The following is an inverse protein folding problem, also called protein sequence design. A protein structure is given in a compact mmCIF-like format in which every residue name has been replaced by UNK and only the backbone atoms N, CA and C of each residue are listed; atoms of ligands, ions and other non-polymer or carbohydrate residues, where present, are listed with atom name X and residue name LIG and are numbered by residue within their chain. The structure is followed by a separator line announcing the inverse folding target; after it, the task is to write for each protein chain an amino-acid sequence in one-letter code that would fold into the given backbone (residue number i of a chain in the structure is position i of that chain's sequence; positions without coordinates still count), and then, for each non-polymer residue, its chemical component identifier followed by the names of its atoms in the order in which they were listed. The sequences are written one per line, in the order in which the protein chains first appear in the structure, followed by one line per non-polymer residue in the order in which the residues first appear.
data_IF_237636627036
#
_entry.id   IF_237636627036
#
_cell.length_a   1.000
_cell.length_b   1.000
_cell.length_c   1.000
_cell.angle_alpha   90.00
_cell.angle_beta   90.00
_cell.angle_gamma   90.00
#
_symmetry.space_group_name_H-M   'P 1'
#
loop_
_entity.id
_entity.type
_entity.pdbx_description
1 polymer ?
#
# COMPACT_ATOMS: atom_id res chain seq x y z
N UNK A 1 -27.00 16.04 -0.94
CA UNK A 1 -26.40 15.22 0.30
C UNK A 1 -26.78 15.89 1.79
N UNK A 2 -26.82 15.12 2.60
CA UNK A 2 -27.40 15.71 3.65
C UNK A 2 -26.56 16.50 4.84
N UNK A 3 -26.76 17.74 5.44
CA UNK A 3 -26.28 18.76 6.08
C UNK A 3 -25.32 17.43 6.81
N UNK A 4 -25.89 16.13 7.23
CA UNK A 4 -24.87 15.48 8.17
C UNK A 4 -23.56 14.68 8.07
N UNK A 5 -23.56 14.92 6.61
CA UNK A 5 -22.50 13.92 6.01
C UNK A 5 -21.06 15.13 5.91
N UNK A 6 -21.71 16.47 6.06
CA UNK A 6 -21.00 17.33 5.76
C UNK A 6 -20.14 17.51 7.45
N UNK A 7 -20.76 17.09 8.38
CA UNK A 7 -20.90 17.48 9.85
C UNK A 7 -19.92 16.62 10.50
N UNK A 8 -20.07 15.18 9.80
CA UNK A 8 -19.32 14.03 10.23
C UNK A 8 -17.83 14.09 9.71
N UNK A 9 -17.66 15.25 8.24
CA UNK A 9 -16.23 15.07 7.36
C UNK A 9 -15.65 16.08 8.11
N UNK A 10 -16.23 17.77 9.00
CA UNK A 10 -15.58 18.32 9.58
C UNK A 10 -15.25 17.41 11.14
N UNK A 11 -16.02 16.71 11.59
CA UNK A 11 -15.62 16.12 12.99
C UNK A 11 -14.54 15.03 12.73
N UNK A 12 -13.98 14.56 11.56
CA UNK A 12 -12.68 13.82 11.42
C UNK A 12 -11.75 13.97 10.60
N UNK A 13 -12.07 15.78 10.19
CA UNK A 13 -10.88 16.44 9.40
C UNK A 13 -11.19 17.93 9.84
N UNK A 14 -10.85 17.96 11.19
CA UNK A 14 -10.99 19.29 11.92
C UNK A 14 -10.70 20.62 11.58
N UNK A 15 -9.66 20.24 10.50
CA UNK A 15 -8.44 21.36 9.91
C UNK A 15 -8.47 21.57 8.45
N UNK A 16 -9.38 20.62 7.64
CA UNK A 16 -10.24 20.58 6.49
C UNK A 16 -9.73 22.15 5.24
N UNK A 17 -9.79 23.34 6.19
CA UNK A 17 -9.47 24.21 5.22
C UNK A 17 -8.42 24.75 5.64
N UNK A 18 -7.47 23.98 6.06
CA UNK A 18 -6.03 24.58 6.71
C UNK A 18 -4.96 23.94 6.19
N UNK A 19 -5.40 22.42 5.95
CA UNK A 19 -4.08 21.79 5.87
C UNK A 19 -4.04 20.88 4.62
N UNK A 20 -3.11 19.90 4.31
CA UNK A 20 -3.92 18.54 3.64
C UNK A 20 -4.15 17.65 3.83
N UNK A 21 -4.89 16.93 3.95
CA UNK A 21 -5.23 15.23 4.55
C UNK A 21 -5.22 14.22 2.98
N UNK A 22 -4.72 13.13 3.72
CA UNK A 22 -4.52 11.75 2.52
C UNK A 22 -5.23 10.85 3.59
N UNK A 23 -5.70 9.86 2.62
CA UNK A 23 -7.10 9.20 3.16
C UNK A 23 -6.58 8.14 1.92
N UNK A 24 -5.99 6.57 2.39
CA UNK A 24 -5.85 6.54 3.91
C UNK A 24 -4.85 7.16 4.57
N UNK A 25 -4.65 7.54 5.83
CA UNK A 25 -3.11 8.31 6.48
C UNK A 25 -2.51 7.62 6.14
N UNK A 26 -1.80 6.22 5.99
CA UNK A 26 -0.89 5.70 6.06
C UNK A 26 -1.37 4.63 5.17
N UNK A 27 0.00 4.55 4.01
CA UNK A 27 0.10 3.63 3.35
C UNK A 27 -0.08 1.99 3.82
N UNK A 28 -1.04 1.28 3.12
CA UNK A 28 -1.21 -0.50 3.71
C UNK A 28 -0.85 -0.97 1.87
N UNK A 29 -0.10 -1.65 2.08
CA UNK A 29 0.13 -2.51 0.81
C UNK A 29 -1.21 -3.31 0.70
N UNK A 30 -1.68 -3.50 -0.30
CA UNK A 30 -2.48 -4.56 -0.91
C UNK A 30 -2.23 -6.01 -0.52
N UNK A 31 -1.14 -6.45 -0.14
CA UNK A 31 -0.59 -7.89 0.27
C UNK A 31 -1.58 -8.83 0.78
N UNK A 32 -2.20 -9.81 0.07
CA UNK A 32 -3.47 -10.47 0.51
C UNK A 32 -2.79 -11.62 1.18
N UNK A 33 -3.28 -12.01 2.35
CA UNK A 33 -2.79 -13.22 3.44
C UNK A 33 -4.14 -14.03 3.26
N UNK A 34 -3.33 -15.21 3.64
CA UNK A 34 -4.10 -16.44 4.03
C UNK A 34 -3.83 -16.54 5.60
N UNK A 35 -5.31 -16.68 6.58
CA UNK A 35 -4.98 -16.86 7.60
C UNK A 35 -4.41 -18.86 7.91
N UNK A 36 -3.96 -18.53 8.36
CA UNK A 36 -3.47 -20.55 8.61
C UNK A 36 -3.46 -20.50 10.15
N UNK A 37 -3.37 -21.95 11.05
CA UNK A 37 -3.45 -22.14 12.45
C UNK A 37 -2.02 -22.91 12.08
N UNK A 38 -1.05 -22.81 13.10
CA UNK A 38 0.09 -23.20 13.37
C UNK A 38 0.18 -23.46 14.44
N UNK A 39 0.21 -24.67 15.57
CA UNK A 39 0.60 -24.91 16.99
C UNK A 39 -0.35 -23.94 17.60
N UNK A 40 -1.80 -23.90 17.15
CA UNK A 40 -2.85 -22.72 17.63
C UNK A 40 -2.93 -21.44 17.74
N UNK A 41 -1.20 -20.96 17.13
CA UNK A 41 -1.33 -19.60 16.92
C UNK A 41 -2.34 -19.35 15.65
N UNK A 42 -2.41 -17.96 15.37
CA UNK A 42 -2.91 -17.84 14.06
C UNK A 42 -1.85 -17.26 13.32
N UNK A 43 -1.52 -17.45 12.13
CA UNK A 43 -0.29 -16.88 11.50
C UNK A 43 -0.89 -16.67 10.00
N UNK A 44 -0.64 -15.29 9.69
CA UNK A 44 -0.99 -14.78 7.99
C UNK A 44 0.27 -14.62 7.20
N UNK A 45 0.10 -15.90 6.18
CA UNK A 45 0.81 -16.37 5.35
C UNK A 45 0.42 -15.33 3.72
N UNK A 46 1.80 -15.06 3.14
CA UNK A 46 1.46 -14.11 1.70
C UNK A 46 0.86 -15.33 0.84
N UNK A 47 -0.36 -14.48 0.15
CA UNK A 47 -0.52 -15.81 -0.94
C UNK A 47 0.44 -15.26 -1.99
N UNK A 48 0.89 -16.42 -2.61
CA UNK A 48 1.95 -16.43 -3.94
C UNK A 48 0.38 -16.91 -4.82
N UNK A 49 0.70 -16.02 -6.57
CA UNK A 49 -0.07 -16.97 -7.39
C UNK A 49 0.69 -18.05 -7.93
N UNK A 50 -0.01 -18.76 -7.95
CA UNK A 50 -0.17 -20.25 -9.17
C UNK A 50 -1.06 -19.95 -10.37
N UNK A 51 -0.49 -19.75 -11.61
CA UNK A 51 -1.05 -18.91 -12.74
C UNK A 51 -2.44 -18.57 -12.72
N UNK A 52 -3.37 -19.47 -12.37
CA UNK A 52 -4.59 -19.12 -12.50
C UNK A 52 -5.53 -19.64 -11.33
N UNK A 53 -6.30 -18.88 -10.70
CA UNK A 53 -7.59 -18.99 -10.32
C UNK A 53 -8.64 -17.95 -11.02
N UNK A 54 -10.09 -18.55 -9.73
CA UNK A 54 -11.04 -17.44 -10.71
C UNK A 54 -11.88 -16.25 -10.23
N UNK A 55 -12.54 -15.54 -10.70
CA UNK A 55 -12.86 -14.62 -10.70
C UNK A 55 -13.30 -14.19 -9.36
N UNK A 56 -13.22 -13.07 -8.48
CA UNK A 56 -13.43 -12.63 -7.73
C UNK A 56 -12.80 -12.60 -6.03
N UNK A 57 -11.23 -12.85 -6.02
CA UNK A 57 -10.53 -13.01 -4.81
C UNK A 57 -9.55 -11.88 -5.47
N UNK A 58 -9.78 -10.69 -4.49
CA UNK A 58 -8.12 -10.12 -4.70
C UNK A 58 -7.26 -11.21 -4.84
N UNK A 59 -5.90 -11.30 -5.73
CA UNK A 59 -5.01 -11.62 -5.50
C UNK A 59 -3.98 -11.15 -6.28
N UNK A 60 -2.87 -10.92 -5.10
CA UNK A 60 -1.82 -10.11 -5.50
C UNK A 60 -0.58 -11.37 -6.16
N UNK A 61 -0.30 -10.37 -7.59
CA UNK A 61 1.08 -10.82 -8.20
C UNK A 61 2.03 -10.08 -7.77
N UNK A 62 3.57 -10.20 -8.02
CA UNK A 62 4.92 -10.31 -7.92
C UNK A 62 4.44 -8.42 -8.38
N UNK A 63 4.07 -8.29 -9.37
CA UNK A 63 3.55 -7.15 -10.27
C UNK A 63 2.74 -6.10 -9.41
N UNK A 64 2.29 -6.75 -8.15
CA UNK A 64 1.30 -5.61 -7.93
C UNK A 64 2.32 -5.39 -6.42
N UNK A 65 3.10 -6.17 -5.70
CA UNK A 65 4.18 -5.71 -4.86
C UNK A 65 4.46 -4.53 -5.42
N UNK A 66 5.05 -4.59 -6.57
CA UNK A 66 6.04 -3.09 -6.95
C UNK A 66 5.13 -2.17 -7.39
N UNK A 67 3.54 -2.50 -7.61
CA UNK A 67 3.14 -0.76 -8.49
C UNK A 67 2.72 -0.49 -6.82
N UNK A 68 2.35 -1.56 -5.58
CA UNK A 68 2.75 -0.75 -4.33
C UNK A 68 3.62 0.32 -4.05
N UNK A 69 4.63 -0.80 -4.22
CA UNK A 69 5.94 0.47 -3.90
C UNK A 69 6.31 1.55 -4.85
N UNK A 70 5.88 1.55 -5.86
CA UNK A 70 5.72 2.67 -6.66
C UNK A 70 4.56 3.48 -6.07
N UNK A 71 3.45 3.20 -5.50
CA UNK A 71 2.66 4.08 -5.25
C UNK A 71 2.30 4.68 -3.85
N UNK A 72 3.16 3.98 -3.04
CA UNK A 72 4.41 4.14 -1.65
C UNK A 72 5.01 5.11 -1.85
N UNK A 73 5.57 5.13 -2.35
CA UNK A 73 6.92 6.25 -3.22
C UNK A 73 6.33 7.52 -3.55
N UNK A 74 5.38 7.21 -4.47
CA UNK A 74 4.82 8.94 -4.96
C UNK A 74 4.01 9.50 -3.98
N UNK A 75 3.01 8.60 -2.84
CA UNK A 75 2.45 9.37 -1.87
C UNK A 75 3.32 10.17 -0.85
N UNK A 76 4.41 9.40 -0.91
CA UNK A 76 5.31 9.75 0.01
C UNK A 76 6.07 10.99 -0.28
N UNK A 77 6.36 11.20 -1.18
CA UNK A 77 6.52 12.36 -1.94
C UNK A 77 5.71 13.77 -2.17
N UNK A 78 4.90 13.25 -2.47
CA UNK A 78 3.54 14.50 -2.16
C UNK A 78 2.75 14.73 -1.11
N UNK A 79 2.89 13.42 -0.26
CA UNK A 79 2.86 14.01 1.33
C UNK A 79 3.98 15.02 2.06
N UNK A 80 5.34 14.85 1.94
CA UNK A 80 6.43 15.64 2.40
C UNK A 80 6.38 17.04 1.71
N UNK A 81 5.93 16.83 0.75
CA UNK A 81 5.40 18.01 -0.60
C UNK A 81 4.59 18.94 -0.36
N UNK A 82 3.44 18.42 0.38
CA UNK A 82 1.72 19.32 0.71
C UNK A 82 1.93 19.29 2.11
N UNK A 83 2.99 18.66 2.92
CA UNK A 83 2.68 18.38 4.30
C UNK A 83 4.07 19.41 5.01
N UNK A 84 5.14 19.73 4.02
CA UNK A 84 5.74 21.08 4.45
C UNK A 84 4.87 22.58 4.08
N UNK A 85 4.48 22.71 5.26
CA UNK A 85 3.33 23.96 5.28
C UNK A 85 4.97 24.75 4.72
N UNK A 86 4.86 25.93 4.08
CA UNK A 86 5.86 26.37 3.23
C UNK A 86 5.76 27.27 4.49
N UNK A 87 7.42 27.51 5.22
CA UNK A 87 8.03 28.70 5.91
C UNK A 87 8.09 29.95 5.67
N UNK A 88 6.82 30.22 4.77
CA UNK A 88 6.63 31.38 4.92
C UNK A 88 5.82 32.22 5.32
N UNK A 89 6.18 33.23 6.05
CA UNK A 89 5.74 34.62 6.91
C UNK A 89 4.05 34.13 6.87
N UNK A 90 3.32 34.15 7.91
CA UNK A 90 1.80 34.20 8.03
C UNK A 90 1.19 35.44 7.49
N UNK A 91 0.42 35.74 6.64
CA UNK A 91 -0.41 36.52 6.09
C UNK A 91 0.00 36.75 4.60
N UNK A 92 0.15 35.96 3.82
CA UNK A 92 0.27 35.83 2.21
C UNK A 92 -0.65 34.58 1.66
N UNK A 93 -1.55 35.02 0.59
CA UNK A 93 -2.34 34.01 0.18
C UNK A 93 -1.55 32.28 -0.30
N UNK A 94 -0.15 32.05 0.15
CA UNK A 94 0.41 31.28 0.23
C UNK A 94 -0.14 29.86 0.80
N UNK A 95 -1.16 30.24 1.92
CA UNK A 95 -1.54 29.06 2.73
C UNK A 95 -2.29 28.18 2.07
N UNK A 96 -3.27 28.81 1.32
CA UNK A 96 -4.40 27.88 0.54
C UNK A 96 -4.08 27.21 -0.80
N UNK A 97 -2.54 27.28 -1.43
CA UNK A 97 -1.82 26.82 -2.40
C UNK A 97 -1.84 25.13 -2.18
N UNK A 98 -1.83 25.01 -0.57
CA UNK A 98 -1.72 23.26 -0.08
C UNK A 98 -2.98 22.82 0.27
N UNK A 99 -4.14 23.16 0.29
CA UNK A 99 -5.23 23.09 1.02
C UNK A 99 -6.08 21.64 0.28
N UNK A 100 -5.75 20.54 0.42
CA UNK A 100 -6.41 19.92 0.03
C UNK A 100 -6.45 18.56 0.45
N UNK A 101 -7.85 17.87 -0.55
CA UNK A 101 -7.95 16.12 -0.03
C UNK A 101 -7.72 15.23 -0.67
N UNK A 102 -6.24 14.63 -0.36
CA UNK A 102 -6.06 13.14 -0.96
C UNK A 102 -6.40 11.57 -0.96
N UNK A 103 -7.18 11.65 -2.07
CA UNK A 103 -7.54 9.76 -1.69
C UNK A 103 -6.69 9.19 -2.39
N UNK A 104 -5.95 7.84 -2.14
CA UNK A 104 -5.72 7.45 -2.81
C UNK A 104 -6.65 5.58 -2.81
N UNK A 105 -6.19 5.18 -4.31
CA UNK A 105 -6.55 3.70 -4.24
C UNK A 105 -8.25 3.63 -3.97
N UNK A 106 -9.29 4.79 -4.50
CA UNK A 106 -10.27 5.13 -4.33
C UNK A 106 -11.44 3.87 -5.49
N UNK A 107 -11.82 2.79 -5.14
CA UNK A 107 -12.60 1.96 -6.20
C UNK A 107 -13.93 2.80 -6.69
N UNK A 108 -14.06 2.67 -7.71
CA UNK A 108 -15.47 3.38 -8.35
C UNK A 108 -16.44 2.73 -7.50
N UNK A 109 -16.93 1.43 -7.30
CA UNK A 109 -17.76 0.29 -6.69
C UNK A 109 -17.65 1.03 -5.37
N UNK A 110 -16.95 1.23 -4.56
CA UNK A 110 -16.72 1.86 -2.69
C UNK A 110 -16.99 3.90 -2.88
N UNK A 111 -17.55 4.28 -4.34
CA UNK A 111 -18.10 5.19 -4.17
C UNK A 111 -19.76 5.06 -3.74
N UNK A 112 -20.12 5.94 -2.53
CA UNK A 112 -21.85 5.73 -2.23
C UNK A 112 -22.07 3.84 -2.00
N UNK A 113 -21.17 3.19 -1.11
CA UNK A 113 -21.35 1.77 -1.46
C UNK A 113 -22.06 1.46 -0.38
N UNK A 114 -21.74 2.16 1.05
CA UNK A 114 -22.50 1.80 2.08
C UNK A 114 -23.83 1.20 2.18
N UNK A 115 -23.81 0.54 2.72
CA UNK A 115 -25.35 -0.02 2.92
C UNK A 115 -26.28 0.62 3.49
N UNK A 116 -25.82 1.07 4.89
CA UNK A 116 -26.71 1.99 5.94
C UNK A 116 -26.98 3.57 5.12
N UNK A 117 -26.69 3.57 4.22
CA UNK A 117 -26.64 4.97 3.49
C UNK A 117 -27.70 4.66 2.01
N UNK A 118 -27.76 3.24 1.55
CA UNK A 118 -28.23 3.05 0.33
C UNK A 118 -29.32 3.93 -0.16
N UNK A 119 -30.75 4.40 0.84
CA UNK A 119 -31.45 4.63 0.16
C UNK A 119 -31.27 6.25 -0.26
N UNK A 120 -30.17 7.02 1.52
CA UNK A 120 -29.58 8.62 0.38
C UNK A 120 -28.77 8.29 -1.26
N UNK A 121 -27.96 7.15 -0.74
CA UNK A 121 -27.20 6.98 -2.31
C UNK A 121 -27.92 6.86 -3.92
N UNK A 122 -29.32 6.00 -3.49
CA UNK A 122 -30.28 5.80 -4.52
C UNK A 122 -30.61 7.25 -5.30
N UNK A 123 -30.69 8.64 -4.75
CA UNK A 123 -30.61 9.91 -4.67
C UNK A 123 -29.44 10.40 -5.87
N UNK A 124 -28.29 10.29 -5.70
CA UNK A 124 -27.15 10.56 -6.12
C UNK A 124 -27.28 10.19 -7.46
N UNK A 125 -26.06 10.67 -8.27
CA UNK A 125 -25.17 9.88 -9.53
C UNK A 125 -24.03 9.15 -8.82
N UNK A 126 -23.87 7.63 -9.41
CA UNK A 126 -23.00 7.05 -8.90
C UNK A 126 -22.30 6.37 -10.53
N UNK A 127 -21.14 5.92 -10.30
CA UNK A 127 -20.36 5.59 -11.42
C UNK A 127 -20.93 4.31 -12.05
N UNK A 128 -21.81 3.83 -11.64
CA UNK A 128 -22.42 2.29 -12.23
C UNK A 128 -24.27 3.17 -12.88
N UNK A 129 -24.27 4.56 -12.82
CA UNK A 129 -25.68 4.86 -13.49
C UNK A 129 -25.02 5.30 -14.80
N UNK A 130 -23.58 5.24 -15.08
CA UNK A 130 -23.25 5.68 -16.51
C UNK A 130 -23.34 4.18 -17.59
N UNK A 131 -23.85 4.49 -18.93
CA UNK A 131 -23.78 3.72 -19.64
C UNK A 131 -23.15 3.63 -20.98
N UNK A 132 -21.48 2.50 -20.48
CA UNK A 132 -20.06 2.35 -20.91
C UNK A 132 -19.99 1.06 -20.59
N UNK A 133 -19.22 0.40 -21.31
CA UNK A 133 -18.73 -0.60 -20.61
C UNK A 133 -17.33 -0.76 -19.94
N UNK A 134 -17.60 -1.92 -18.97
CA UNK A 134 -16.46 -2.08 -17.61
C UNK A 134 -16.77 -0.80 -16.93
N UNK A 135 -17.40 0.15 -16.71
CA UNK A 135 -17.69 1.45 -15.61
C UNK A 135 -17.54 1.19 -13.93
N UNK A 136 -18.15 -0.41 -13.77
CA UNK A 136 -17.93 -0.77 -12.74
C UNK A 136 -16.46 -1.32 -12.11
N UNK A 137 -15.18 -1.59 -12.81
CA UNK A 137 -14.46 -1.54 -13.02
C UNK A 137 -13.69 -0.59 -13.20
N UNK A 138 -12.55 -0.25 -12.03
CA UNK A 138 -11.66 1.06 -11.93
C UNK A 138 -11.86 1.69 -10.42
N UNK A 139 -10.29 2.40 -10.46
CA UNK A 139 -10.53 2.98 -9.31
C UNK A 139 -9.45 4.77 -9.46
N UNK A 140 -9.49 5.61 -8.65
CA UNK A 140 -8.77 6.49 -8.76
C UNK A 140 -7.16 5.74 -8.11
N UNK A 141 -6.67 6.14 -8.87
CA UNK A 141 -5.07 5.64 -7.83
C UNK A 141 -4.47 6.62 -7.02
N UNK A 142 -4.66 8.08 -7.31
CA UNK A 142 -4.78 8.87 -6.91
C UNK A 142 -5.97 10.05 -7.12
N UNK A 143 -7.02 10.55 -6.35
CA UNK A 143 -7.91 11.63 -6.83
C UNK A 143 -7.16 12.73 -5.47
N UNK A 144 -7.09 14.18 -5.90
CA UNK A 144 -6.91 15.01 -5.06
C UNK A 144 -8.30 16.36 -5.32
N UNK A 145 -8.69 16.56 -4.39
CA UNK A 145 -9.70 17.33 -4.17
C UNK A 145 -8.99 18.94 -3.73
N UNK A 146 -8.71 19.99 -4.65
CA UNK A 146 -8.52 20.75 -4.38
C UNK A 146 -8.94 21.93 -3.66
N UNK A 147 -8.58 23.13 -2.76
CA UNK A 147 -9.53 23.73 -2.32
C UNK A 147 -9.91 25.43 -3.10
N UNK A 148 -8.58 25.53 -4.26
CA UNK A 148 -9.29 26.14 -5.19
C UNK A 148 -8.99 25.91 -6.85
N UNK A 149 -8.65 24.66 -7.01
CA UNK A 149 -8.40 24.31 -8.41
C UNK A 149 -9.03 23.37 -9.40
N UNK A 150 -10.13 22.95 -7.95
CA UNK A 150 -11.06 21.84 -8.61
C UNK A 150 -10.77 20.37 -8.12
N UNK A 151 -10.89 19.38 -9.47
CA UNK A 151 -10.66 17.97 -8.57
C UNK A 151 -9.31 17.40 -9.65
N UNK A 152 -8.91 16.46 -9.27
CA UNK A 152 -7.35 16.00 -10.04
C UNK A 152 -7.24 14.35 -9.63
N UNK A 153 -7.45 14.19 -11.00
CA UNK A 153 -7.41 12.64 -11.10
C UNK A 153 -6.00 12.29 -11.75
N UNK A 154 -5.34 11.53 -11.01
CA UNK A 154 -3.61 11.08 -11.56
C UNK A 154 -4.05 9.35 -11.47
N UNK A 155 -3.27 8.81 -12.67
CA UNK A 155 -2.86 7.93 -12.40
C UNK A 155 -1.94 7.54 -12.38
N UNK A 156 -0.88 5.70 -11.52
CA UNK A 156 0.29 6.15 -11.55
C UNK A 156 0.40 4.78 -12.35
N UNK A 157 1.66 4.48 -12.85
CA UNK A 157 2.38 3.40 -13.46
C UNK A 157 3.90 3.31 -13.29
N UNK A 158 4.22 2.12 -13.05
CA UNK A 158 5.28 0.77 -13.04
C UNK A 158 5.57 0.69 -14.35
N UNK A 159 6.18 1.59 -15.11
CA UNK A 159 6.98 0.87 -16.29
C UNK A 159 8.15 1.07 -16.22
N UNK A 160 8.96 -0.06 -17.20
CA UNK A 160 10.83 -0.19 -17.01
C UNK A 160 11.02 -1.41 -15.91
N UNK A 161 10.53 -1.97 -15.24
CA UNK A 161 11.18 -2.59 -13.69
C UNK A 161 10.58 -4.29 -14.11
N UNK A 162 11.36 -4.55 -14.58
CA UNK A 162 11.58 -6.40 -14.89
C UNK A 162 11.74 -7.07 -13.94
N UNK A 163 11.37 -8.24 -13.14
CA UNK A 163 11.73 -9.63 -12.88
C UNK A 163 12.39 -10.49 -13.00
N UNK A 164 12.87 -10.06 -14.53
CA UNK A 164 13.62 -11.27 -15.31
C UNK A 164 14.78 -11.25 -15.30
N UNK A 165 15.80 -10.16 -15.23
CA UNK A 165 16.91 -9.97 -14.82
C UNK A 165 17.97 -10.00 -16.38
N UNK A 166 16.81 -9.93 -17.41
CA UNK A 166 17.30 -9.75 -18.94
C UNK A 166 17.08 -8.27 -19.50
N UNK A 167 18.61 -7.86 -19.75
CA UNK A 167 18.96 -7.07 -20.06
C UNK A 167 18.28 -6.46 -21.66
N UNK A 168 16.80 -5.60 -22.04
CA UNK A 168 16.01 -5.62 -23.68
C UNK A 168 16.55 -4.30 -24.09
N UNK A 169 16.77 -3.97 -25.30
CA UNK A 169 17.13 -3.10 -26.18
C UNK A 169 16.19 -1.76 -25.79
N UNK A 170 16.89 -0.90 -25.32
CA UNK A 170 16.15 0.79 -25.33
C UNK A 170 14.80 0.90 -26.26
N UNK A 171 14.89 0.34 -27.40
CA UNK A 171 13.74 0.04 -28.44
C UNK A 171 12.41 -1.21 -28.15
N UNK A 172 12.75 -1.89 -27.19
CA UNK A 172 11.48 -2.74 -26.71
C UNK A 172 10.96 -1.99 -25.36
N UNK A 173 11.17 -1.17 -24.84
CA UNK A 173 11.10 -0.99 -23.71
C UNK A 173 10.43 0.33 -23.89
N UNK A 174 10.77 1.26 -24.65
CA UNK A 174 10.00 2.31 -25.49
C UNK A 174 9.03 1.75 -26.16
N UNK A 175 8.70 0.87 -27.31
CA UNK A 175 7.61 0.17 -27.33
C UNK A 175 7.05 -0.32 -26.12
N UNK A 176 7.39 -0.99 -25.73
CA UNK A 176 6.36 -1.61 -24.27
C UNK A 176 5.73 -0.11 -23.41
N UNK A 177 6.42 1.05 -23.46
CA UNK A 177 6.17 2.40 -22.70
C UNK A 177 5.17 3.09 -23.29
N UNK A 178 4.90 3.18 -25.04
CA UNK A 178 4.58 3.18 -25.98
C UNK A 178 2.93 2.62 -25.76
N UNK A 179 2.93 1.34 -25.74
CA UNK A 179 1.79 0.47 -25.83
C UNK A 179 0.75 0.84 -24.03
N UNK A 180 1.93 0.51 -23.06
CA UNK A 180 1.09 1.06 -21.64
C UNK A 180 0.52 2.91 -21.90
N UNK A 181 1.28 3.66 -22.31
CA UNK A 181 0.83 5.37 -22.64
C UNK A 181 -0.89 5.15 -23.26
N UNK A 182 -0.72 4.47 -23.99
CA UNK A 182 -2.28 4.09 -24.82
C UNK A 182 -3.69 3.86 -24.11
N UNK A 183 -2.70 2.73 -23.03
CA UNK A 183 -3.86 2.39 -22.39
C UNK A 183 -4.03 2.92 -20.77
N UNK A 184 -3.30 4.22 -20.27
CA UNK A 184 -2.89 5.02 -19.56
C UNK A 184 -4.39 6.13 -19.76
N UNK A 185 -4.08 6.83 -20.91
CA UNK A 185 -5.33 7.79 -21.68
C UNK A 185 -6.26 7.48 -21.50
N UNK A 186 -6.93 6.18 -21.48
CA UNK A 186 -7.91 5.65 -21.60
C UNK A 186 -8.05 5.41 -20.17
N UNK A 187 -7.63 5.19 -19.18
CA UNK A 187 -7.75 4.92 -17.93
C UNK A 187 -7.97 6.45 -17.55
N UNK A 188 -7.62 7.29 -17.24
CA UNK A 188 -7.21 9.09 -17.15
C UNK A 188 -8.76 9.67 -17.61
N UNK A 189 -8.97 9.39 -18.83
CA UNK A 189 -10.39 9.82 -19.82
C UNK A 189 -11.82 9.14 -19.12
N UNK A 190 -11.52 7.91 -18.56
CA UNK A 190 -12.11 7.79 -17.74
C UNK A 190 -12.64 7.64 -16.42
N UNK A 191 -11.36 8.05 -15.62
CA UNK A 191 -11.62 8.51 -14.10
C UNK A 191 -12.42 9.85 -14.50
N UNK A 192 -12.05 10.83 -15.49
CA UNK A 192 -12.64 11.94 -15.84
C UNK A 192 -14.13 11.87 -16.48
N UNK A 193 -14.17 11.08 -16.83
CA UNK A 193 -16.07 10.87 -16.79
C UNK A 193 -16.70 10.62 -16.15
N UNK A 194 -16.09 9.72 -15.32
CA UNK A 194 -16.15 9.23 -13.61
C UNK A 194 -16.83 10.49 -12.83
N UNK A 195 -15.83 11.44 -12.68
CA UNK A 195 -15.55 12.33 -11.82
C UNK A 195 -16.81 13.64 -12.28
N UNK A 196 -16.84 13.87 -13.66
CA UNK A 196 -18.03 14.28 -14.47
C UNK A 196 -19.28 13.92 -14.12
N UNK A 197 -19.42 13.06 -14.05
CA UNK A 197 -20.92 12.52 -14.11
C UNK A 197 -21.25 12.49 -12.28
N UNK A 198 -20.55 12.04 -11.61
CA UNK A 198 -20.42 11.69 -10.26
C UNK A 198 -20.82 13.47 -9.19
N UNK A 199 -20.51 14.35 -10.10
CA UNK A 199 -20.20 15.86 -9.69
C UNK A 199 -21.42 16.57 -10.66
N UNK A 200 -21.70 15.86 -11.59
CA UNK A 200 -22.33 16.84 -12.64
C UNK A 200 -23.87 17.35 -11.73
N UNK A 201 -24.06 16.86 -10.58
CA UNK A 201 -25.55 17.42 -9.88
C UNK A 201 -24.96 18.63 -9.29
N UNK A 202 -24.11 18.98 -9.04
CA UNK A 202 -23.20 19.89 -7.83
C UNK A 202 -23.61 21.19 -8.84
N UNK A 203 -23.68 22.39 -8.09
CA UNK A 203 -24.63 23.60 -8.81
C UNK A 203 -23.23 24.20 -9.59
N UNK A 204 -22.36 23.85 -9.61
CA UNK A 204 -20.39 24.85 -9.88
C UNK A 204 -19.89 24.14 -11.30
N UNK A 205 -19.98 22.57 -11.42
CA UNK A 205 -19.43 21.71 -11.85
C UNK A 205 -17.90 21.63 -11.77
N UNK A 206 -17.45 21.60 -10.78
CA UNK A 206 -15.75 21.73 -10.93
C UNK A 206 -14.89 21.10 -11.70
N UNK A 207 -14.29 21.54 -11.58
CA UNK A 207 -13.04 21.76 -12.98
C UNK A 207 -12.49 20.28 -12.75
N UNK A 208 -12.31 19.69 -13.55
CA UNK A 208 -11.14 18.37 -13.42
C UNK A 208 -9.90 18.66 -14.35
N UNK A 209 -9.00 18.50 -13.58
CA UNK A 209 -7.68 18.26 -14.02
C UNK A 209 -6.77 16.51 -14.30
N UNK A 210 -5.79 16.56 -15.17
CA UNK A 210 -5.56 15.11 -15.26
C UNK A 210 -3.55 15.35 -15.14
N UNK A 211 -3.41 14.32 -14.88
CA UNK A 211 -1.84 14.15 -14.44
C UNK A 211 -1.47 12.65 -14.51
N UNK A 212 -0.34 12.01 -14.90
CA UNK A 212 0.04 11.35 -15.20
C UNK A 212 1.26 11.04 -14.01
N UNK A 213 1.69 9.85 -13.16
CA UNK A 213 2.94 9.88 -12.72
C UNK A 213 3.46 8.31 -12.94
N UNK A 214 4.76 8.67 -13.29
CA UNK A 214 5.50 7.52 -13.93
C UNK A 214 7.22 7.60 -13.11
N UNK A 215 6.97 7.00 -11.72
CA UNK A 215 7.90 6.85 -11.33
C UNK A 215 9.15 5.95 -11.44
N UNK A 216 9.46 4.94 -12.43
CA UNK A 216 10.25 4.49 -13.34
C UNK A 216 10.70 5.18 -14.54
N UNK A 217 10.08 6.12 -14.99
CA UNK A 217 10.38 6.63 -16.49
C UNK A 217 11.02 7.74 -16.70
N UNK A 218 12.31 8.68 -16.65
CA UNK A 218 12.46 9.62 -17.03
C UNK A 218 11.84 10.15 -17.89
N UNK A 219 11.97 12.19 -17.61
CA UNK A 219 11.59 13.03 -18.81
C UNK A 219 11.68 12.83 -19.86
N UNK A 220 13.21 12.33 -19.88
CA UNK A 220 14.18 12.13 -21.41
C UNK A 220 13.43 11.19 -22.05
N UNK A 221 13.11 9.94 -21.68
CA UNK A 221 12.72 8.85 -21.85
C UNK A 221 11.07 9.21 -22.51
N UNK A 222 10.41 9.50 -21.90
CA UNK A 222 9.13 10.20 -22.01
C UNK A 222 9.02 11.37 -23.16
N UNK A 223 10.11 11.67 -23.29
CA UNK A 223 10.30 12.81 -24.66
C UNK A 223 10.24 11.70 -25.99
N UNK A 224 11.45 11.39 -25.51
CA UNK A 224 12.00 10.22 -27.00
C UNK A 224 10.39 9.61 -27.53
N UNK A 225 10.35 8.95 -26.27
CA UNK A 225 8.73 7.74 -26.92
C UNK A 225 7.71 8.94 -27.13
N UNK A 226 7.20 9.96 -26.74
CA UNK A 226 6.56 11.16 -27.99
C UNK A 226 7.05 11.72 -29.01
N UNK A 227 8.34 12.01 -29.08
CA UNK A 227 9.22 12.64 -30.15
C UNK A 227 8.73 11.26 -31.07
N UNK A 228 8.98 9.86 -30.83
CA UNK A 228 8.75 9.11 -32.16
C UNK A 228 7.45 8.16 -32.23
N UNK A 229 6.61 9.02 -31.30
CA UNK A 229 5.15 8.18 -31.38
C UNK A 229 4.33 9.36 -31.40
N UNK A 230 4.02 10.57 -32.59
CA UNK A 230 3.56 11.59 -32.69
C UNK A 230 1.87 11.45 -32.47
N UNK A 231 1.49 10.68 -32.54
CA UNK A 231 -0.01 10.37 -32.30
C UNK A 231 -0.22 9.81 -30.94
N UNK A 232 0.92 9.33 -30.28
CA UNK A 232 0.37 9.25 -28.93
C UNK A 232 0.64 10.77 -28.15
N UNK A 233 1.59 11.49 -28.77
CA UNK A 233 1.75 13.17 -28.17
C UNK A 233 0.48 13.55 -28.67
N UNK A 234 -0.25 13.62 -29.48
CA UNK A 234 -1.47 14.50 -29.53
C UNK A 234 -2.74 13.84 -28.99
N UNK A 235 -2.68 12.34 -28.49
CA UNK A 235 -3.50 11.70 -27.98
C UNK A 235 -3.29 12.24 -26.58
N UNK A 236 -2.23 12.38 -26.26
CA UNK A 236 -1.93 12.90 -24.57
C UNK A 236 -2.18 14.16 -24.02
N UNK A 237 -1.76 15.22 -24.97
CA UNK A 237 -2.26 16.87 -25.38
C UNK A 237 -4.23 16.24 -25.31
N UNK A 238 -4.45 16.07 -26.01
CA UNK A 238 -6.04 16.47 -26.04
C UNK A 238 -6.66 15.38 -24.64
N UNK A 239 -5.79 14.90 -24.19
CA UNK A 239 -6.15 14.00 -22.82
C UNK A 239 -6.05 14.92 -21.66
N UNK A 240 -4.95 15.48 -21.98
CA UNK A 240 -4.90 17.26 -20.51
C UNK A 240 -5.59 18.69 -20.59
N UNK A 241 -6.29 18.10 -22.98
CA UNK A 241 -6.88 19.28 -22.37
C UNK A 241 -5.97 20.44 -23.25
N UNK A 242 -4.49 20.39 -23.51
CA UNK A 242 -3.98 21.28 -23.94
C UNK A 242 -3.43 21.47 -25.52
N UNK A 243 -2.78 22.28 -26.45
CA UNK A 243 -2.76 22.17 -27.58
C UNK A 243 -1.60 21.21 -27.85
N UNK A 244 -1.51 20.71 -29.24
CA UNK A 244 -0.65 19.65 -30.00
C UNK A 244 0.40 20.41 -29.73
N UNK A 245 0.70 21.69 -30.18
CA UNK A 245 1.77 22.20 -29.98
C UNK A 245 2.92 22.42 -28.29
N UNK A 246 2.14 21.93 -27.76
CA UNK A 246 2.66 22.28 -26.14
C UNK A 246 3.33 21.00 -26.20
N UNK A 247 4.09 20.98 -24.62
CA UNK A 247 4.87 19.95 -24.27
C UNK A 247 4.08 19.40 -23.29
N UNK A 248 3.42 17.93 -23.65
CA UNK A 248 2.57 17.46 -22.36
C UNK A 248 3.64 16.82 -21.31
N UNK A 249 4.60 16.76 -21.58
CA UNK A 249 5.62 16.08 -20.10
C UNK A 249 5.72 16.60 -19.07
N UNK A 250 5.78 18.18 -19.41
CA UNK A 250 5.53 19.14 -18.13
C UNK A 250 4.39 18.55 -17.30
N UNK A 251 3.37 18.24 -17.65
CA UNK A 251 2.02 17.43 -16.81
C UNK A 251 2.15 16.43 -16.23
N UNK A 252 3.64 15.86 -16.64
CA UNK A 252 3.90 14.04 -15.75
C UNK A 252 4.26 14.57 -15.12
N UNK A 253 4.18 13.64 -13.88
CA UNK A 253 5.26 13.51 -12.37
C UNK A 253 6.71 12.09 -13.17
N UNK A 254 7.59 12.33 -13.24
CA UNK A 254 8.51 11.71 -13.63
C UNK A 254 9.41 11.16 -12.77
N UNK A 255 9.96 9.88 -12.54
CA UNK A 255 11.19 9.56 -11.98
C UNK A 255 12.31 10.59 -11.61
N UNK A 256 12.78 11.94 -12.28
CA UNK A 256 13.57 12.89 -12.22
C UNK A 256 13.32 13.32 -10.45
N UNK A 257 11.79 13.75 -10.64
CA UNK A 257 10.76 14.78 -9.75
C UNK A 257 10.74 13.76 -8.54
N UNK A 258 10.90 12.67 -8.50
CA UNK A 258 10.50 11.96 -6.75
C UNK A 258 11.71 11.41 -6.38
N UNK A 259 11.74 10.74 -5.04
CA UNK A 259 13.18 9.95 -4.45
C UNK A 259 13.30 8.85 -5.27
N UNK A 260 14.08 8.61 -5.08
CA UNK A 260 14.96 7.01 -5.28
C UNK A 260 14.04 5.75 -5.22
N UNK A 261 14.27 5.06 -5.83
CA UNK A 261 13.51 3.83 -4.96
C UNK A 261 14.17 3.09 -4.10
N UNK A 262 15.28 2.83 -3.93
CA UNK A 262 16.18 2.38 -2.69
C UNK A 262 16.03 3.03 -1.80
N UNK A 263 16.07 4.16 -1.55
CA UNK A 263 15.91 5.22 -0.25
C UNK A 263 14.58 6.26 -0.93
N UNK A 264 13.42 5.79 -0.68
CA UNK A 264 12.27 6.67 -0.93
C UNK A 264 11.92 7.16 0.45
N UNK A 265 12.48 6.96 1.65
CA UNK A 265 11.96 8.00 2.07
C UNK A 265 12.95 8.97 2.16
N UNK A 266 13.70 9.60 1.73
CA UNK A 266 14.98 10.61 1.31
C UNK A 266 14.18 11.37 0.49
N UNK A 267 13.38 12.15 0.70
CA UNK A 267 12.59 13.35 -0.40
C UNK A 267 14.11 14.85 0.09
N UNK A 268 14.28 14.88 -1.30
CA UNK A 268 15.51 15.76 -1.84
C UNK A 268 15.57 17.03 -2.07
N UNK A 269 15.84 18.40 -1.58
CA UNK A 269 15.01 19.42 -2.05
C UNK A 269 15.26 19.78 -3.47
N UNK A 270 16.06 18.81 -4.22
CA UNK A 270 15.96 19.08 -5.61
C UNK A 270 14.46 18.19 -6.16
N UNK A 271 14.28 16.98 -5.20
CA UNK A 271 13.20 16.20 -5.49
C UNK A 271 12.20 17.40 -5.24
N UNK A 272 12.05 17.79 -4.32
CA UNK A 272 10.66 19.13 -3.64
C UNK A 272 10.71 20.37 -5.02
N UNK A 273 11.67 20.34 -5.23
CA UNK A 273 12.04 21.67 -6.51
C UNK A 273 11.09 21.12 -7.89
N UNK A 274 11.92 19.94 -8.19
CA UNK A 274 11.00 19.56 -9.61
C UNK A 274 9.52 19.25 -9.17
N UNK A 275 8.96 18.54 -7.91
CA UNK A 275 7.78 18.68 -7.50
C UNK A 275 7.22 20.11 -7.42
N UNK A 276 7.58 20.86 -7.12
CA UNK A 276 7.17 22.62 -7.46
C UNK A 276 6.75 22.89 -8.73
N UNK A 277 7.87 22.64 -9.61
CA UNK A 277 7.78 22.85 -11.25
C UNK A 277 6.72 21.69 -11.92
N UNK A 278 6.26 20.64 -10.99
CA UNK A 278 5.06 19.79 -11.76
C UNK A 278 3.64 20.89 -11.35
N UNK A 279 4.03 20.82 -9.91
CA UNK A 279 2.75 21.23 -9.63
C UNK A 279 2.26 23.33 -9.88
N UNK A 280 3.52 23.77 -10.53
CA UNK A 280 3.24 24.88 -10.74
C UNK A 280 2.48 25.03 -12.53
N UNK A 281 3.20 24.05 -12.92
CA UNK A 281 2.25 23.49 -14.42
C UNK A 281 1.10 22.98 -14.84
N UNK A 282 0.79 22.23 -13.44
CA UNK A 282 -0.39 22.00 -13.65
C UNK A 282 -1.25 22.66 -13.00
N UNK A 283 -1.22 23.43 -11.91
CA UNK A 283 -2.11 24.66 -11.30
C UNK A 283 -1.93 25.75 -11.87
N UNK A 284 -0.70 26.47 -11.91
CA UNK A 284 -0.62 27.73 -11.84
C UNK A 284 -0.52 28.66 -13.02
N UNK A 285 -0.54 27.55 -14.34
CA UNK A 285 -1.33 27.73 -15.36
C UNK A 285 -2.57 28.06 -15.91
N UNK A 286 -3.30 27.44 -14.99
CA UNK A 286 -4.56 27.57 -14.65
C UNK A 286 -5.19 28.74 -13.89
N UNK A 287 -5.94 29.34 -14.31
CA UNK A 287 -6.68 30.28 -13.56
C UNK A 287 -7.15 29.63 -11.95
N UNK A 288 -7.47 30.00 -10.76
CA UNK A 288 -8.37 29.46 -9.50
C UNK A 288 -9.88 29.30 -10.50
N UNK A 289 -10.35 28.07 -9.99
CA UNK A 289 -11.51 27.64 -10.13
C UNK A 289 -12.78 28.25 -9.77
N UNK A 290 -13.59 29.16 -10.51
CA UNK A 290 -14.61 29.85 -9.40
C UNK A 290 -15.96 29.30 -8.98
N UNK A 291 -15.60 28.09 -9.67
CA UNK A 291 -16.41 26.66 -8.69
C UNK A 291 -15.97 26.54 -7.42
N UNK A 292 -14.73 26.75 -7.11
CA UNK A 292 -14.68 25.88 -6.08
C UNK A 292 -14.71 27.13 -4.43
N UNK A 293 -15.69 27.39 -4.26
CA UNK A 293 -16.57 27.75 -3.08
C UNK A 293 -16.09 26.69 -1.36
N UNK A 294 -16.14 27.42 -0.66
CA UNK A 294 -15.83 26.58 0.66
C UNK A 294 -17.08 25.61 0.90
N UNK A 295 -18.15 25.83 0.36
CA UNK A 295 -19.39 24.95 0.56
C UNK A 295 -19.26 23.31 -0.73
N UNK A 296 -18.73 23.91 -1.82
CA UNK A 296 -18.43 22.79 -2.90
C UNK A 296 -16.97 22.37 -2.28
N UNK A 297 -16.04 22.60 -1.55
CA UNK A 297 -15.16 21.46 -1.36
C UNK A 297 -15.58 21.11 -0.67
N UNK A 298 -16.50 21.40 0.67
CA UNK A 298 -16.84 20.72 1.69
C UNK A 298 -17.84 19.11 0.82
N UNK A 299 -18.38 19.80 0.15
CA UNK A 299 -19.33 18.46 -0.56
C UNK A 299 -18.62 17.88 -1.28
N UNK A 300 -17.52 18.39 -1.52
CA UNK A 300 -16.64 17.32 -2.46
C UNK A 300 -16.12 16.00 -1.74
N UNK A 301 -15.67 16.86 -0.70
CA UNK A 301 -15.02 15.99 0.40
C UNK A 301 -15.95 14.96 1.05
N UNK A 302 -17.08 15.17 1.46
CA UNK A 302 -18.35 14.34 1.44
C UNK A 302 -19.05 13.64 0.83
N UNK A 303 -19.00 13.93 0.02
CA UNK A 303 -18.86 12.64 -1.24
C UNK A 303 -18.15 11.57 -1.46
N UNK A 304 -16.78 12.29 -1.43
CA UNK A 304 -15.85 11.43 -1.90
C UNK A 304 -14.71 10.34 0.12
N UNK A 305 -15.07 10.98 0.64
CA UNK A 305 -14.49 11.06 2.15
C UNK A 305 -15.41 10.63 3.24
N UNK A 306 -17.13 11.10 2.49
CA UNK A 306 -17.83 11.42 4.01
C UNK A 306 -18.28 9.48 4.14
N UNK A 307 -19.01 9.56 5.13
CA UNK A 307 -19.58 8.28 5.79
C UNK A 307 -20.46 7.21 4.63
N UNK A 308 -20.89 7.60 3.75
CA UNK A 308 -21.52 6.83 2.25
C UNK A 308 -20.37 5.95 1.55
N UNK A 309 -19.17 6.62 1.66
CA UNK A 309 -17.88 6.28 0.55
C UNK A 309 -16.90 5.83 1.31
N UNK A 310 -16.28 4.26 0.89
CA UNK A 310 -15.44 3.90 1.71
C UNK A 310 -13.64 3.89 1.14
N UNK A 311 -13.48 4.30 1.85
CA UNK A 311 -11.42 4.07 1.26
C UNK A 311 -11.14 2.47 1.96
N UNK A 312 -11.35 1.66 1.15
CA UNK A 312 -10.77 0.17 1.71
C UNK A 312 -9.45 0.01 2.12
N UNK A 313 -9.30 -0.23 2.82
CA UNK A 313 -7.74 -1.07 3.23
C UNK A 313 -7.68 -2.08 3.54
N UNK A 314 -7.13 -3.24 2.97
CA UNK A 314 -6.55 -4.63 2.68
C UNK A 314 -6.22 -5.11 4.04
N UNK A 315 -7.29 -5.61 5.05
CA UNK A 315 -6.74 -6.47 6.29
C UNK A 315 -6.69 -7.71 6.55
N UNK A 316 -4.78 -8.41 6.93
CA UNK A 316 -4.37 -9.42 6.58
C UNK A 316 -5.54 -10.58 8.00
N UNK A 317 -6.02 -9.61 8.91
CA UNK A 317 -6.43 -10.25 10.12
C UNK A 317 -7.48 -11.39 9.71
N UNK A 318 -7.78 -12.55 10.15
CA UNK A 318 -8.79 -13.57 10.57
C UNK A 318 -10.08 -12.88 10.70
N UNK A 319 -10.25 -12.13 11.60
CA UNK A 319 -10.81 -11.45 12.42
C UNK A 319 -12.22 -10.39 11.63
N UNK A 320 -11.43 -9.79 10.19
CA UNK A 320 -12.40 -9.26 9.83
C UNK A 320 -12.28 -9.55 8.39
N UNK A 321 -12.40 -10.81 7.32
CA UNK A 321 -12.69 -10.50 5.73
C UNK A 321 -13.20 -9.43 5.18
N UNK A 322 -13.52 -8.22 6.11
CA UNK A 322 -14.31 -6.84 5.85
C UNK A 322 -13.07 -6.14 5.55
N UNK A 323 -12.82 -5.59 4.63
CA UNK A 323 -11.84 -3.96 4.43
C UNK A 323 -12.49 -3.21 5.34
N UNK A 324 -11.62 -2.83 6.02
CA UNK A 324 -11.68 -1.85 7.35
C UNK A 324 -11.76 -0.51 6.41
N UNK A 325 -12.38 0.51 7.31
CA UNK A 325 -12.45 2.16 6.68
C UNK A 325 -11.39 2.27 7.33
N UNK A 326 -10.24 2.95 6.94
CA UNK A 326 -9.06 3.92 7.89
C UNK A 326 -9.28 5.61 6.87
N UNK A 327 -9.95 6.34 7.90
CA UNK A 327 -10.46 7.74 7.29
C UNK A 327 -9.62 8.82 8.43
N UNK A 328 -9.21 8.47 9.64
CA UNK A 328 -8.29 9.19 10.61
C UNK A 328 -6.67 8.57 10.84
N UNK A 329 -6.14 9.75 11.13
CA UNK A 329 -4.64 8.98 12.00
C UNK A 329 -4.73 8.37 12.80
N UNK A 330 -5.24 8.50 13.44
CA UNK A 330 -5.77 7.65 15.00
C UNK A 330 -6.40 5.67 14.16
N UNK A 331 -7.18 6.01 13.63
CA UNK A 331 -7.53 4.63 12.81
C UNK A 331 -6.41 4.29 12.41
N UNK A 332 -5.67 5.10 11.81
CA UNK A 332 -4.07 4.30 10.42
C UNK A 332 -2.96 3.67 11.50
N UNK A 333 -2.45 4.33 12.77
CA UNK A 333 -1.89 4.17 13.71
C UNK A 333 -2.11 2.89 14.30
N UNK A 334 -3.79 2.85 14.78
CA UNK A 334 -4.33 1.66 15.49
C UNK A 334 -4.10 0.51 14.59
N UNK A 335 -4.89 0.54 13.48
CA UNK A 335 -5.01 -0.51 12.17
C UNK A 335 -3.33 -0.92 11.89
N UNK A 336 -2.07 -0.21 11.91
CA UNK A 336 -0.59 -0.82 11.46
C UNK A 336 -0.34 -1.23 12.70
N UNK A 337 -0.41 -0.51 14.46
CA UNK A 337 -0.45 -1.67 15.50
C UNK A 337 -0.83 -2.81 15.51
N UNK A 338 -2.74 -3.11 15.53
CA UNK A 338 -2.98 -4.68 14.72
C UNK A 338 -2.03 -5.41 14.32
N UNK A 339 -1.37 -4.70 12.61
CA UNK A 339 -1.28 -5.55 11.71
C UNK A 339 0.68 -5.63 11.96
N UNK A 340 1.13 -5.25 13.21
CA UNK A 340 2.22 -5.08 13.27
C UNK A 340 2.33 -6.73 14.56
N UNK A 341 1.18 -7.08 15.29
CA UNK A 341 1.22 -7.96 16.00
C UNK A 341 0.48 -9.07 16.01
N UNK A 342 -0.17 -9.35 14.33
CA UNK A 342 0.02 -10.92 13.63
C UNK A 342 1.31 -11.37 13.25
N UNK A 343 1.58 -12.59 13.72
CA UNK A 343 2.64 -13.64 13.17
C UNK A 343 2.58 -13.74 11.42
N UNK A 344 3.29 -13.10 10.68
CA UNK A 344 3.73 -12.96 9.43
C UNK A 344 4.87 -14.07 9.25
N UNK A 345 4.21 -15.21 8.70
CA UNK A 345 5.25 -16.19 7.78
C UNK A 345 5.18 -16.38 6.55
N UNK A 346 6.44 -16.54 5.89
CA UNK A 346 6.33 -16.81 4.24
C UNK A 346 5.77 -18.26 3.60
N UNK A 347 5.65 -18.56 2.85
CA UNK A 347 5.33 -19.67 2.28
C UNK A 347 6.64 -21.23 2.45
N UNK A 348 8.02 -20.36 2.35
CA UNK A 348 9.24 -21.47 3.10
C UNK A 348 8.99 -21.83 4.16
N UNK A 349 8.67 -20.93 5.25
CA UNK A 349 8.53 -21.27 6.60
C UNK A 349 7.70 -22.04 6.80
N UNK A 350 6.14 -21.34 6.64
CA UNK A 350 4.58 -22.68 7.00
C UNK A 350 5.41 -24.17 6.48
N UNK A 351 6.30 -24.42 4.50
CA UNK A 351 6.26 -25.86 4.16
C UNK A 351 7.39 -26.67 5.55
N UNK A 352 8.25 -25.42 6.65
CA UNK A 352 9.32 -25.65 7.14
C UNK A 352 8.10 -26.39 8.63
N UNK A 353 7.30 -25.36 8.86
CA UNK A 353 6.25 -26.08 10.07
C UNK A 353 4.74 -26.96 9.63
N UNK A 354 5.01 -27.28 8.58
CA UNK A 354 4.37 -28.14 7.81
C UNK A 354 4.77 -29.71 7.86
N UNK A 355 6.19 -29.54 7.79
CA UNK A 355 6.92 -31.07 7.28
C UNK A 355 7.02 -31.42 8.41
N UNK A 356 6.73 -32.78 8.77
CA UNK A 356 6.84 -33.62 10.05
C UNK A 356 8.26 -34.38 10.60
N UNK A 357 8.92 -33.75 9.83
CA UNK A 357 10.74 -33.61 10.28
C UNK A 357 10.67 -33.52 11.75
N UNK A 358 11.69 -34.86 12.34
CA UNK A 358 12.24 -34.46 13.76
C UNK A 358 13.49 -33.59 13.93
N UNK A 359 14.00 -33.18 12.91
CA UNK A 359 15.07 -32.38 12.77
C UNK A 359 14.90 -31.01 12.37
N UNK A 360 15.06 -30.07 12.77
CA UNK A 360 15.08 -28.88 12.23
C UNK A 360 16.03 -27.94 12.49
N UNK A 361 16.96 -27.73 10.70
CA UNK A 361 17.90 -26.87 10.70
C UNK A 361 17.67 -25.85 10.16
N UNK A 362 17.94 -24.85 10.55
CA UNK A 362 17.62 -22.89 9.82
C UNK A 362 18.71 -22.86 9.42
N UNK A 363 19.11 -22.33 8.56
CA UNK A 363 19.96 -20.83 7.94
C UNK A 363 19.15 -19.87 7.33
N UNK A 364 20.19 -18.95 7.63
CA UNK A 364 19.46 -17.45 7.36
C UNK A 364 19.83 -16.41 7.75
N UNK A 365 19.83 -15.19 6.96
CA UNK A 365 20.64 -13.84 7.55
C UNK A 365 19.80 -13.42 8.84
N UNK A 366 20.84 -12.36 9.78
CA UNK A 366 19.93 -12.31 11.19
C UNK A 366 18.57 -11.45 10.49
N UNK A 367 17.20 -11.24 11.73
CA UNK A 367 15.83 -11.02 11.36
C UNK A 367 14.82 -11.45 10.62
N UNK A 368 15.46 -13.31 9.61
CA UNK A 368 14.47 -14.03 8.88
C UNK A 368 13.52 -14.31 9.75
N UNK A 369 13.49 -14.41 11.30
CA UNK A 369 12.45 -15.13 12.21
C UNK A 369 12.81 -16.42 12.51
N UNK A 370 14.02 -16.78 12.22
CA UNK A 370 14.68 -18.26 12.54
C UNK A 370 14.06 -18.59 14.32
N UNK A 371 14.49 -17.83 14.92
CA UNK A 371 13.83 -18.04 16.45
C UNK A 371 11.94 -18.39 16.13
N UNK A 372 11.29 -17.71 16.24
CA UNK A 372 9.77 -17.83 15.71
C UNK A 372 9.34 -18.99 15.28
N UNK A 373 10.33 -19.90 13.92
CA UNK A 373 10.09 -21.01 13.44
C UNK A 373 10.54 -22.02 14.28
N UNK A 374 11.61 -22.08 15.07
CA UNK A 374 12.09 -22.94 16.37
C UNK A 374 11.44 -23.00 17.42
N UNK A 375 10.38 -21.83 17.95
CA UNK A 375 9.47 -21.87 18.99
C UNK A 375 7.86 -22.39 18.38
N UNK A 376 7.63 -21.78 17.13
CA UNK A 376 6.30 -23.04 16.53
C UNK A 376 6.03 -23.94 16.21
N UNK A 377 7.84 -24.58 15.77
CA UNK A 377 7.87 -26.14 15.85
C UNK A 377 7.79 -27.27 17.37
N UNK A 378 8.77 -26.43 18.08
CA UNK A 378 8.62 -26.88 19.40
C UNK A 378 7.24 -26.98 20.17
N UNK A 379 6.54 -26.17 19.59
CA UNK A 379 5.33 -26.22 20.49
C UNK A 379 4.08 -26.84 19.75
N UNK A 380 4.51 -27.34 18.32
CA UNK A 380 3.68 -28.54 17.65
C UNK A 380 4.29 -29.75 18.41
N UNK A 381 5.53 -30.46 18.63
CA UNK A 381 6.07 -31.29 19.07
C UNK A 381 5.19 -31.31 20.43
N UNK A 382 5.80 -30.31 21.73
CA UNK A 382 5.15 -30.65 22.79
C UNK A 382 3.42 -30.79 22.87
N UNK A 383 2.88 -30.12 21.83
CA UNK A 383 1.56 -30.47 21.88
C UNK A 383 0.62 -31.95 21.20
N UNK A 384 2.00 -32.24 20.37
CA UNK A 384 1.87 -33.66 19.64
C UNK A 384 2.34 -34.68 20.46
N UNK A 385 2.67 -34.39 21.94
CA UNK A 385 3.03 -35.05 23.01
C UNK A 385 4.54 -35.25 23.53
N UNK A 386 5.36 -34.93 23.07
CA UNK A 386 6.74 -35.09 22.41
C UNK A 386 7.50 -34.15 23.64
N UNK A 387 8.75 -34.83 24.15
CA UNK A 387 9.62 -33.76 25.00
C UNK A 387 10.20 -33.46 24.06
N UNK A 388 10.72 -32.04 24.28
CA UNK A 388 11.49 -31.10 23.42
C UNK A 388 12.40 -30.23 24.28
N UNK A 389 13.99 -30.28 23.71
CA UNK A 389 15.36 -30.07 24.36
C UNK A 389 15.78 -28.93 23.51
N UNK A 390 16.14 -27.67 24.66
CA UNK A 390 16.31 -26.57 23.81
C UNK A 390 18.03 -26.61 24.21
N UNK A 391 18.55 -26.12 22.92
CA UNK A 391 20.37 -26.45 23.50
C UNK A 391 21.07 -25.72 22.95
N UNK A 392 21.89 -24.55 24.01
CA UNK A 392 22.80 -23.77 23.62
C UNK A 392 24.09 -24.37 23.51
N UNK A 393 24.76 -24.17 21.90
CA UNK A 393 25.96 -24.56 21.30
C UNK A 393 27.15 -23.64 21.58
N UNK A 394 26.51 -22.27 22.30
CA UNK A 394 27.98 -21.47 21.85
C UNK A 394 27.71 -20.36 23.66
N UNK A 395 28.37 -19.93 24.39
CA UNK A 395 27.99 -19.14 25.25
C UNK A 395 26.67 -17.42 24.75
N UNK A 396 27.14 -17.05 23.17
CA UNK A 396 26.63 -16.25 22.37
C UNK A 396 25.09 -16.71 22.12
N UNK A 397 24.85 -17.63 22.26
CA UNK A 397 23.63 -18.36 22.00
C UNK A 397 22.94 -18.34 23.32
N UNK A 398 23.64 -18.09 24.30
CA UNK A 398 22.58 -18.54 25.57
C UNK A 398 21.67 -17.96 25.91
N UNK A 399 22.00 -16.62 25.52
CA UNK A 399 20.83 -15.67 26.19
C UNK A 399 19.10 -16.01 24.83
N UNK A 400 19.66 -16.08 24.00
CA UNK A 400 18.33 -16.68 22.38
C UNK A 400 17.84 -18.20 22.93
N UNK A 401 18.90 -18.71 23.55
CA UNK A 401 18.13 -20.64 23.73
C UNK A 401 17.26 -20.50 25.35
N UNK A 402 17.87 -19.38 26.36
CA UNK A 402 17.12 -19.21 27.48
C UNK A 402 15.75 -18.45 27.24
N UNK A 403 15.73 -17.54 26.31
CA UNK A 403 15.14 -16.84 25.57
C UNK A 403 13.33 -18.03 25.66
N UNK A 404 14.02 -18.96 24.44
CA UNK A 404 13.46 -19.69 23.47
C UNK A 404 12.37 -20.53 24.47
N UNK A 405 13.58 -21.18 25.68
CA UNK A 405 13.35 -22.16 26.50
C UNK A 405 12.17 -21.59 27.63
N UNK A 406 12.01 -20.31 28.08
CA UNK A 406 11.07 -19.49 28.71
C UNK A 406 10.25 -19.37 28.15
N UNK A 407 9.77 -19.08 26.97
CA UNK A 407 8.97 -18.85 25.89
C UNK A 407 7.79 -19.84 25.61
N UNK A 408 8.50 -20.98 25.48
CA UNK A 408 7.73 -22.39 25.60
C UNK A 408 6.95 -22.78 26.90
N UNK A 409 8.10 -22.34 28.08
CA UNK A 409 7.55 -22.79 29.51
C UNK A 409 6.03 -21.70 29.37
N UNK A 410 5.89 -20.35 28.99
CA UNK A 410 4.82 -19.86 29.02
C UNK A 410 3.94 -19.73 28.21
N UNK A 411 4.27 -20.05 26.92
CA UNK A 411 3.08 -21.00 26.04
C UNK A 411 2.30 -22.13 26.13
N UNK A 412 3.42 -22.88 27.12
CA UNK A 412 2.48 -24.36 27.06
C UNK A 412 2.70 -24.25 28.08
N UNK A 413 2.27 -23.87 29.09
CA UNK A 413 2.67 -23.75 30.91
C UNK A 413 2.17 -25.93 31.35
N UNK A 414 0.94 -25.71 30.73
CA UNK A 414 0.67 -27.46 31.38
C UNK A 414 1.59 -28.69 30.91
N UNK A 415 2.25 -27.85 29.83
CA UNK A 415 3.72 -29.10 29.12
C UNK A 415 4.79 -28.56 29.50
N UNK A 416 4.87 -27.71 30.49
CA UNK A 416 6.35 -27.01 30.85
C UNK A 416 7.59 -28.36 31.51
N UNK A 417 6.57 -28.87 32.43
CA UNK A 417 7.41 -30.67 32.03
C UNK A 417 8.35 -31.00 31.39
N UNK A 418 8.35 -30.99 30.31
CA UNK A 418 8.46 -31.71 28.99
C UNK A 418 9.11 -30.86 28.53
N UNK A 419 9.80 -29.93 28.49
CA UNK A 419 10.75 -28.68 27.81
C UNK A 419 11.98 -28.69 28.76
N UNK A 420 12.89 -28.92 28.04
CA UNK A 420 14.16 -28.91 28.61
C UNK A 420 15.40 -27.55 28.75
N UNK A 421 15.92 -27.94 29.06
CA UNK A 421 17.25 -26.59 28.62
C UNK A 421 18.49 -27.51 28.69
N UNK A 422 19.47 -27.02 28.05
CA UNK A 422 20.66 -28.25 28.13
C UNK A 422 21.69 -27.05 27.85
N UNK A 423 22.86 -26.67 28.13
CA UNK A 423 24.11 -26.21 27.75
C UNK A 423 24.68 -27.57 26.86
N UNK A 424 26.00 -27.04 26.32
CA UNK A 424 26.75 -28.04 25.61
C UNK A 424 27.41 -29.27 26.54
N UNK A 425 27.82 -28.88 27.44
CA UNK A 425 28.51 -29.93 28.07
C UNK A 425 27.59 -30.92 29.08
N UNK A 426 26.60 -30.47 29.01
CA UNK A 426 25.65 -31.24 29.65
C UNK A 426 24.45 -32.42 28.38
N UNK A 427 24.66 -31.34 27.49
CA UNK A 427 24.14 -32.24 26.00
C UNK A 427 24.56 -33.64 26.32
N UNK A 428 25.86 -34.00 25.53
CA UNK A 428 26.69 -35.55 25.49
C UNK A 428 26.50 -36.51 26.65
N UNK A 429 26.45 -35.98 27.83
CA UNK A 429 25.77 -36.77 28.79
C UNK A 429 24.51 -37.08 29.07
N UNK A 430 23.66 -36.13 29.15
CA UNK A 430 22.01 -36.03 29.73
C UNK A 430 21.24 -36.85 28.56
N UNK A 431 21.99 -36.64 26.99
CA UNK A 431 20.47 -37.11 25.90
C UNK A 431 21.26 -38.09 25.53
N UNK A 432 22.50 -39.18 25.91
CA UNK A 432 22.71 -40.57 25.30
C UNK A 432 21.46 -41.74 26.48
N UNK A 433 21.28 -40.65 27.99
CA UNK A 433 20.17 -41.41 28.63
C UNK A 433 18.86 -41.52 28.51
N UNK A 434 18.71 -40.70 27.77
CA UNK A 434 17.12 -40.35 27.55
C UNK A 434 16.90 -41.02 26.17
N UNK A 435 17.28 -41.57 25.54
CA UNK A 435 17.16 -41.95 24.04
C UNK A 435 16.70 -43.58 23.91
N UNK A 436 16.86 -43.83 25.53
CA UNK A 436 16.73 -45.56 25.56
C UNK A 436 15.49 -46.34 25.48
N UNK A 437 14.64 -45.58 25.22
CA UNK A 437 13.01 -45.86 24.88
C UNK A 437 12.08 -45.51 24.42
N UNK A 438 12.45 -43.73 23.99
CA UNK A 438 11.73 -42.98 23.14
C UNK A 438 12.56 -41.89 22.15
N UNK A 439 11.52 -40.97 21.29
CA UNK A 439 12.20 -40.26 20.33
C UNK A 439 12.71 -38.79 20.79
N UNK A 440 13.64 -38.33 20.81
CA UNK A 440 14.12 -36.92 21.13
C UNK A 440 13.75 -35.63 19.91
N UNK A 441 13.25 -34.99 20.18
CA UNK A 441 12.97 -33.28 19.59
C UNK A 441 14.20 -32.71 20.23
N UNK A 442 14.66 -32.24 19.02
CA UNK A 442 15.98 -30.78 19.56
C UNK A 442 15.95 -29.41 18.80
N UNK A 443 16.07 -28.77 20.02
CA UNK A 443 15.90 -27.21 18.76
C UNK A 443 17.30 -26.89 18.98
N UNK A 444 18.46 -26.14 18.06
CA UNK A 444 19.28 -25.37 18.41
C UNK A 444 18.96 -24.65 17.61
N UNK A 445 19.70 -23.17 18.45
CA UNK A 445 19.94 -22.23 17.97
C UNK A 445 21.53 -21.65 17.55
N UNK A 446 22.03 -21.66 16.17
CA UNK A 446 22.93 -21.01 16.13
C UNK A 446 23.36 -19.34 15.92
N UNK A 447 23.88 -18.66 16.30
CA UNK A 447 24.60 -17.93 15.84
C UNK A 447 25.50 -18.01 15.52
N UNK A 448 25.39 -17.51 13.66
CA UNK A 448 26.41 -17.39 13.08
C UNK A 448 28.14 -16.29 13.72
N UNK A 449 28.48 -17.03 14.38
CA UNK A 449 29.95 -16.03 14.68
C UNK A 449 30.42 -15.79 13.35
N UNK A 450 30.91 -14.97 13.17
CA UNK A 450 31.47 -14.01 12.19
C UNK A 450 32.26 -14.48 11.17
#
# INVERSE_FOLDING_TARGET
MSKEWRQDVLKWYPDLHERAYFVPPVYMKRINYNVEHIAQQQVAVPRRTVKHPPKGTFEVNEGDELEDHEQQRILHCLKKFFGRGSASVPGDNADYEKVMFVLSQLQFTSYLAEPCFAPAAKKMRRPQDLRKENKDRGDFDILIIHRRYGLMAAEIKSVGTRFTGKPESEESEDKTLASKLKRIIKQLDKSEDVLRHVTGDMRNNPRVTKTLMLPNITTSQLQRVLKDNPAIKKELCACFGIADTEDPVCLCLTSDQVSDRDRFWEVTDDVMKGMDQWWKALMTSKREDPAMTKDVYEELVAKFAGPATTVEVFCPSAVSKASKVVRTEGEGVSETAARYMDFVLHQGQVQILSCGERLVYLTGPPGTGKTVILILQAEKWLRDGHDVCVVSMFSESMAASLWMYHSLQTKCPSLAQKVHFHGMDDLVNNLALRTKNDHLYVIVDEVNSR
#
